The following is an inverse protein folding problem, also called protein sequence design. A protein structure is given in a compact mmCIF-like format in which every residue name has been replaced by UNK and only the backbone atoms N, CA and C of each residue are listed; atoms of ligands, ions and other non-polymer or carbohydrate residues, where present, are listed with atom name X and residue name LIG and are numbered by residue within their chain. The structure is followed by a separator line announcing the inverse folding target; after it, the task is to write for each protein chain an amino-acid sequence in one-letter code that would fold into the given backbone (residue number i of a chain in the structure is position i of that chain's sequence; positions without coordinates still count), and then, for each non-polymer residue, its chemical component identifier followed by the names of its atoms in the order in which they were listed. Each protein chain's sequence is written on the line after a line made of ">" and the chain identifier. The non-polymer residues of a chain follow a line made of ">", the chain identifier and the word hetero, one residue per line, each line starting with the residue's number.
data_IF_090545578550
#
_entry.id   IF_090545578550
#
_cell.length_a   1.000
_cell.length_b   1.000
_cell.length_c   1.000
_cell.angle_alpha   90.00
_cell.angle_beta   90.00
_cell.angle_gamma   90.00
#
_symmetry.space_group_name_H-M   'P 1'
#
loop_
_entity.id
_entity.type
_entity.pdbx_description
1 polymer ?
#
# COMPACT_ATOMS: atom_id res chain seq x y z
N UNK A 1 -17.03 -4.70 19.95
CA UNK A 1 -16.80 -4.12 19.03
C UNK A 1 -17.26 -3.27 18.84
N UNK A 2 -18.40 -3.17 19.03
CA UNK A 2 -19.29 -1.32 18.55
C UNK A 2 -18.00 -0.26 19.28
N UNK A 3 -17.82 -0.17 20.50
CA UNK A 3 -17.21 0.72 21.25
C UNK A 3 -15.57 1.39 20.10
N UNK A 4 -15.18 -0.15 20.60
CA UNK A 4 -13.57 0.16 19.73
C UNK A 4 -13.98 0.67 18.20
N UNK A 5 -14.52 0.19 17.69
CA UNK A 5 -15.11 0.75 16.09
C UNK A 5 -15.58 2.47 16.53
N UNK A 6 -16.06 2.75 16.97
CA UNK A 6 -16.36 4.19 17.46
C UNK A 6 -15.26 4.66 18.00
N UNK A 7 -14.42 4.66 19.11
CA UNK A 7 -13.38 5.62 19.40
C UNK A 7 -12.27 5.38 17.84
N UNK A 8 -11.49 4.32 17.49
CA UNK A 8 -11.18 4.34 15.94
C UNK A 8 -11.48 5.52 15.25
N UNK A 9 -13.21 5.72 15.06
CA UNK A 9 -13.38 7.10 14.25
C UNK A 9 -12.97 8.01 14.20
N UNK A 10 -13.48 8.47 15.77
CA UNK A 10 -13.63 9.22 16.93
C UNK A 10 -11.78 10.13 16.76
N UNK A 11 -11.43 9.18 16.89
CA UNK A 11 -9.29 9.24 16.65
C UNK A 11 -9.13 9.91 15.49
N UNK A 12 -9.49 9.45 14.63
CA UNK A 12 -9.40 9.55 12.84
C UNK A 12 -9.71 11.36 12.42
N UNK A 13 -10.93 11.45 12.79
CA UNK A 13 -11.79 12.40 12.84
C UNK A 13 -10.66 13.99 13.18
N UNK A 14 -10.25 13.21 14.92
CA UNK A 14 -9.59 14.33 15.34
C UNK A 14 -7.91 14.29 15.01
N UNK A 15 -7.65 13.43 14.00
CA UNK A 15 -6.04 13.50 13.45
C UNK A 15 -6.32 14.12 12.21
N UNK A 16 -7.90 14.08 11.20
CA UNK A 16 -7.62 14.52 10.09
C UNK A 16 -8.05 15.88 10.61
N UNK A 17 -8.86 16.50 11.73
CA UNK A 17 -8.81 18.27 12.05
C UNK A 17 -7.54 18.59 12.25
N UNK A 18 -6.35 17.65 13.24
CA UNK A 18 -5.59 18.71 13.71
C UNK A 18 -4.76 18.42 12.74
N UNK A 19 -4.28 17.35 11.63
CA UNK A 19 -3.21 17.40 10.82
C UNK A 19 -3.67 17.89 9.55
N UNK A 20 -4.58 18.12 9.05
CA UNK A 20 -5.21 18.75 7.74
C UNK A 20 -5.59 19.98 7.59
N UNK A 21 -4.84 20.85 7.05
CA UNK A 21 -4.71 22.57 6.69
C UNK A 21 -6.30 22.62 6.46
N UNK A 22 -6.46 22.11 5.15
CA UNK A 22 -7.75 22.58 4.47
C UNK A 22 -8.54 21.29 4.67
N UNK A 23 -8.58 20.70 6.35
CA UNK A 23 -9.41 19.80 6.68
C UNK A 23 -11.59 19.78 6.46
N UNK A 24 -12.01 21.17 6.13
CA UNK A 24 -13.14 21.29 5.54
C UNK A 24 -13.62 21.06 4.34
N UNK A 25 -12.74 21.20 3.52
CA UNK A 25 -13.04 20.12 2.13
C UNK A 25 -13.61 18.87 1.92
N UNK A 26 -12.27 18.03 3.07
CA UNK A 26 -13.16 16.90 3.68
C UNK A 26 -14.32 16.28 3.90
N UNK A 27 -14.52 17.56 5.01
CA UNK A 27 -15.98 17.24 4.62
C UNK A 27 -17.16 17.34 3.89
N UNK A 28 -16.85 18.56 2.79
CA UNK A 28 -17.67 18.41 1.79
C UNK A 28 -17.46 17.09 1.06
N UNK A 29 -16.15 16.84 0.55
CA UNK A 29 -16.12 15.91 -0.01
C UNK A 29 -17.02 14.15 0.25
N UNK A 30 -16.83 14.02 1.94
CA UNK A 30 -18.08 13.39 2.86
C UNK A 30 -19.22 13.76 2.64
N UNK A 31 -19.96 15.18 2.17
CA UNK A 31 -21.58 15.31 2.10
C UNK A 31 -21.75 15.09 0.70
N UNK A 32 -20.80 14.57 -0.43
CA UNK A 32 -21.32 14.26 -1.72
C UNK A 32 -21.33 15.85 -2.68
N UNK A 33 -20.67 16.78 -2.18
CA UNK A 33 -20.93 18.28 -2.76
C UNK A 33 -19.72 17.65 -3.80
N UNK A 34 -20.33 18.79 -5.05
CA UNK A 34 -19.24 18.99 -6.37
C UNK A 34 -18.25 19.73 -6.03
N UNK A 35 -16.99 18.71 -5.18
CA UNK A 35 -16.00 19.65 -5.67
C UNK A 35 -14.95 19.34 -6.88
N UNK A 36 -14.58 20.09 -7.57
CA UNK A 36 -13.57 20.05 -8.63
C UNK A 36 -12.70 18.52 -8.07
N UNK A 37 -12.76 17.70 -8.98
CA UNK A 37 -12.15 16.25 -8.96
C UNK A 37 -10.81 16.24 -9.72
N UNK A 38 -9.50 15.51 -9.00
CA UNK A 38 -9.45 15.76 -8.11
C UNK A 38 -9.00 16.79 -6.97
N UNK A 39 -9.17 16.79 -5.70
CA UNK A 39 -8.92 18.38 -5.00
C UNK A 39 -7.79 17.74 -4.35
N UNK A 40 -6.84 18.85 -3.39
CA UNK A 40 -5.57 18.84 -2.95
C UNK A 40 -6.15 19.08 -1.71
N UNK A 41 -5.55 17.98 -1.20
CA UNK A 41 -5.24 18.04 0.63
C UNK A 41 -4.18 18.52 1.02
N UNK A 42 -3.90 19.17 1.86
CA UNK A 42 -2.74 20.05 2.18
C UNK A 42 -2.37 19.78 3.92
N UNK A 43 -1.83 18.51 3.86
CA UNK A 43 -0.94 18.28 5.75
C UNK A 43 -0.27 19.61 6.26
N UNK A 44 -0.35 19.80 7.46
CA UNK A 44 0.15 20.67 8.34
C UNK A 44 1.97 20.96 8.30
N UNK A 45 2.53 19.56 8.30
CA UNK A 45 3.71 19.46 8.46
C UNK A 45 4.23 19.89 6.45
N UNK A 46 3.82 20.03 5.72
CA UNK A 46 3.96 20.39 4.34
C UNK A 46 3.66 19.49 3.32
N UNK A 47 3.48 18.24 3.10
CA UNK A 47 2.94 17.40 2.57
C UNK A 47 1.57 17.45 1.81
N UNK A 48 1.75 17.48 -0.19
CA UNK A 48 0.32 17.83 0.15
C UNK A 48 -0.12 16.89 -1.07
N UNK A 49 -1.41 16.03 -1.25
CA UNK A 49 -1.57 14.86 -2.03
C UNK A 49 -2.95 14.94 -2.83
N UNK A 50 -2.63 15.34 -4.06
CA UNK A 50 -4.47 15.31 -4.77
C UNK A 50 -5.25 13.83 -4.71
N UNK A 51 -6.40 13.62 -4.11
CA UNK A 51 -7.47 13.18 -3.98
C UNK A 51 -8.63 13.37 -4.67
N UNK A 52 -9.04 11.90 -4.99
CA UNK A 52 -10.56 11.81 -5.68
C UNK A 52 -11.71 11.73 -4.71
N UNK A 53 -11.34 11.36 -3.81
CA UNK A 53 -12.57 11.08 -2.95
C UNK A 53 -12.17 10.99 -1.38
N UNK A 54 -13.35 10.96 -0.45
CA UNK A 54 -13.03 11.08 0.49
C UNK A 54 -12.09 9.99 1.17
N UNK A 55 -12.93 8.86 1.26
CA UNK A 55 -11.53 7.45 0.73
C UNK A 55 -10.43 7.29 0.40
N UNK A 56 -10.06 8.29 -0.33
CA UNK A 56 -8.42 9.21 -0.33
C UNK A 56 -7.94 9.44 0.67
N UNK A 57 -8.54 10.28 0.86
CA UNK A 57 -7.79 11.13 1.88
C UNK A 57 -7.58 10.57 3.22
N UNK A 58 -8.68 9.04 3.51
CA UNK A 58 -9.01 8.72 4.69
C UNK A 58 -7.09 7.75 4.33
N UNK A 59 -7.19 7.16 3.32
CA UNK A 59 -5.90 6.60 3.19
C UNK A 59 -4.68 7.00 3.50
N UNK A 60 -4.75 8.02 2.68
CA UNK A 60 -3.76 8.95 3.41
C UNK A 60 -3.35 9.62 4.53
N UNK A 61 -4.47 9.62 5.65
CA UNK A 61 -4.71 9.43 6.77
C UNK A 61 -3.95 8.14 7.15
N UNK A 62 -4.38 6.88 7.46
CA UNK A 62 -3.59 5.89 7.90
C UNK A 62 -2.54 5.79 7.67
N UNK A 63 -1.91 5.93 6.12
CA UNK A 63 -0.47 5.42 5.64
C UNK A 63 0.37 6.64 6.06
N UNK A 64 0.11 7.36 6.09
CA UNK A 64 0.65 8.52 6.10
C UNK A 64 0.97 9.56 7.75
N UNK A 65 -0.02 9.74 8.10
CA UNK A 65 -0.44 10.51 9.00
C UNK A 65 -0.73 9.21 10.39
N UNK A 66 -1.31 8.32 10.62
CA UNK A 66 -1.08 7.39 11.72
C UNK A 66 0.39 6.15 11.13
N UNK A 67 0.85 6.53 10.12
CA UNK A 67 2.49 5.92 10.10
C UNK A 67 1.90 4.49 10.01
N UNK A 68 0.91 3.53 9.61
CA UNK A 68 0.48 2.37 9.86
C UNK A 68 1.68 1.11 9.30
N UNK A 69 2.20 1.63 8.71
CA UNK A 69 3.18 0.72 7.83
C UNK A 69 4.77 0.46 9.04
N UNK A 70 4.88 1.96 9.25
CA UNK A 70 6.10 1.82 10.57
C UNK A 70 5.23 1.18 11.58
N UNK A 71 4.30 1.95 12.44
CA UNK A 71 3.28 0.97 13.27
C UNK A 71 3.71 -0.07 13.20
N UNK A 72 3.03 -1.55 12.19
CA UNK A 72 3.04 -2.60 11.98
C UNK A 72 4.06 -3.10 11.65
N UNK A 73 4.83 -2.21 11.08
CA UNK A 73 6.04 -2.83 10.17
C UNK A 73 7.45 -2.25 10.89
N UNK A 74 8.49 -1.64 10.55
CA UNK A 74 9.59 -1.12 10.92
C UNK A 74 9.78 -0.04 10.63
N UNK A 75 10.00 1.01 11.33
CA UNK A 75 10.65 2.47 11.43
C UNK A 75 11.91 2.15 10.02
N UNK A 76 11.37 3.35 9.12
CA UNK A 76 12.05 3.29 7.64
C UNK A 76 13.68 4.16 7.91
N UNK A 77 14.86 3.87 7.71
CA UNK A 77 15.98 4.43 7.96
C UNK A 77 16.61 5.15 6.67
N UNK A 78 17.31 6.08 7.02
CA UNK A 78 17.80 6.71 6.15
C UNK A 78 19.16 5.45 4.86
N UNK A 79 19.30 5.91 3.54
CA UNK A 79 20.24 4.65 2.96
C UNK A 79 18.56 3.64 2.38
N UNK A 80 18.26 3.09 3.31
CA UNK A 80 17.01 1.78 2.71
C UNK A 80 17.11 2.06 1.25
N UNK A 81 16.57 0.81 0.32
CA UNK A 81 15.75 0.34 -0.56
C UNK A 81 14.61 -0.24 -0.18
N UNK A 82 13.55 0.78 -0.57
CA UNK A 82 12.02 0.55 -0.30
C UNK A 82 11.43 -0.21 -1.15
N UNK A 83 10.60 -1.11 -1.64
CA UNK A 83 9.64 -1.61 -2.43
C UNK A 83 8.27 -1.56 -2.08
N UNK A 84 7.42 -0.77 -2.97
CA UNK A 84 5.98 -0.17 -2.47
C UNK A 84 4.85 -1.14 -3.83
N UNK A 85 4.70 -2.28 -3.15
CA UNK A 85 3.51 -2.92 -3.88
C UNK A 85 2.10 -2.54 -3.97
N UNK A 86 1.44 -1.59 -5.01
CA UNK A 86 0.17 -1.78 -4.57
C UNK A 86 0.33 0.26 -4.16
N UNK A 87 0.98 0.59 -4.68
CA UNK A 87 1.38 2.28 -4.18
C UNK A 87 0.29 3.33 -4.49
N UNK A 88 -0.95 2.10 -5.63
CA UNK A 88 -2.10 3.68 -5.43
C UNK A 88 -2.01 5.15 -5.68
N UNK A 89 -2.06 5.78 -4.83
CA UNK A 89 -2.00 7.41 -5.11
C UNK A 89 -0.76 8.16 -4.41
N UNK A 90 0.31 6.64 -3.92
CA UNK A 90 1.49 7.42 -3.47
C UNK A 90 1.84 8.05 -2.23
N UNK A 91 0.82 7.71 -1.05
CA UNK A 91 0.93 8.07 0.19
C UNK A 91 1.98 7.21 0.91
N UNK A 92 2.39 6.31 0.67
CA UNK A 92 3.18 5.57 1.01
C UNK A 92 4.56 5.75 0.84
N UNK A 93 4.49 5.90 -0.82
CA UNK A 93 5.61 6.20 -1.68
C UNK A 93 5.98 7.37 -0.68
N UNK A 94 5.07 8.43 -0.84
CA UNK A 94 6.04 10.02 -0.82
C UNK A 94 6.26 9.58 0.67
N UNK A 95 5.64 9.06 2.12
CA UNK A 95 6.16 8.55 3.42
C UNK A 95 7.39 8.09 3.12
N UNK A 96 7.70 7.46 2.51
CA UNK A 96 8.56 6.42 2.46
C UNK A 96 9.75 7.53 2.33
N UNK A 97 9.85 8.23 1.24
CA UNK A 97 10.93 9.22 0.48
C UNK A 97 11.23 9.91 1.26
N UNK A 98 10.53 10.62 2.54
CA UNK A 98 11.00 11.61 3.24
C UNK A 98 11.85 11.01 4.29
N UNK A 99 11.49 9.81 4.46
CA UNK A 99 12.46 9.06 5.60
C UNK A 99 13.55 8.37 5.23
N UNK A 100 13.85 7.78 3.75
CA UNK A 100 15.42 7.14 3.76
C UNK A 100 16.25 8.05 2.58
N UNK A 101 15.74 9.16 2.50
CA UNK A 101 16.56 10.32 2.57
C UNK A 101 17.60 9.59 1.60
N UNK A 102 18.94 9.42 1.10
CA UNK A 102 19.44 8.79 0.12
C UNK A 102 19.02 7.55 -0.15
N UNK A 103 18.37 7.07 0.43
CA UNK A 103 17.94 5.89 -0.11
C UNK A 103 17.07 5.53 -1.45
N UNK A 104 16.43 4.76 -1.79
CA UNK A 104 15.84 4.36 -2.92
C UNK A 104 14.13 3.89 -2.76
N UNK A 105 13.47 4.20 -3.32
CA UNK A 105 11.83 4.04 -3.26
C UNK A 105 11.09 3.32 -4.71
N UNK A 106 10.98 2.13 -5.05
CA UNK A 106 10.63 1.69 -6.06
C UNK A 106 8.73 1.55 -6.25
N UNK A 107 8.35 2.37 -6.38
CA UNK A 107 6.49 2.19 -6.27
C UNK A 107 5.49 1.58 -7.72
N UNK A 108 5.34 0.54 -7.61
CA UNK A 108 4.31 -0.47 -8.36
C UNK A 108 2.63 0.05 -8.27
N UNK A 109 2.47 0.48 -9.13
CA UNK A 109 0.63 0.78 -9.56
C UNK A 109 0.25 0.42 -10.74
N UNK A 110 -0.75 -0.35 -11.00
CA UNK A 110 -1.00 -0.80 -12.37
C UNK A 110 -1.88 -0.35 -13.23
N UNK A 111 -3.04 0.60 -12.11
CA UNK A 111 -4.22 1.19 -12.39
C UNK A 111 -3.67 2.43 -12.94
N UNK A 112 -4.31 2.61 -14.08
CA UNK A 112 -3.74 3.97 -15.10
C UNK A 112 -4.17 4.96 -14.27
N UNK A 113 -5.09 5.13 -13.79
CA UNK A 113 -5.94 6.38 -13.33
C UNK A 113 -5.21 6.69 -11.77
N UNK A 114 -4.80 5.67 -11.03
CA UNK A 114 -3.93 5.82 -9.81
C UNK A 114 -2.49 5.87 -10.35
N UNK A 115 -1.73 5.26 -11.25
CA UNK A 115 -0.77 5.90 -11.39
C UNK A 115 -0.28 6.90 -11.74
N UNK A 116 -1.27 7.68 -12.45
CA UNK A 116 -1.53 9.04 -13.25
C UNK A 116 -1.38 9.93 -11.62
N UNK A 117 -2.45 9.21 -10.68
CA UNK A 117 -2.47 10.36 -9.16
C UNK A 117 -1.24 10.09 -8.19
N UNK A 118 -0.49 9.04 -8.34
CA UNK A 118 0.34 8.26 -7.64
C UNK A 118 1.83 9.61 -8.07
N UNK A 119 2.28 9.67 -9.59
CA UNK A 119 3.27 10.80 -10.60
C UNK A 119 2.73 12.02 -9.86
N UNK A 120 1.56 12.62 -9.96
CA UNK A 120 1.12 14.42 -9.57
C UNK A 120 1.68 14.22 -8.50
N UNK A 121 1.29 13.44 -6.99
CA UNK A 121 1.59 13.21 -5.85
C UNK A 121 3.37 13.19 -5.35
N UNK A 122 4.04 12.45 -6.34
CA UNK A 122 5.15 12.44 -6.02
C UNK A 122 5.53 13.57 -6.56
N UNK A 123 5.99 14.46 -7.67
CA UNK A 123 6.21 15.49 -8.47
C UNK A 123 5.96 17.43 -7.11
N UNK A 124 4.52 16.75 -6.06
CA UNK A 124 3.62 17.58 -5.54
C UNK A 124 4.49 18.00 -4.18
N UNK A 125 5.40 16.54 -3.82
CA UNK A 125 6.02 16.39 -2.52
C UNK A 125 7.33 16.43 -3.05
N UNK A 126 7.90 16.62 -4.06
CA UNK A 126 9.32 16.82 -4.70
C UNK A 126 9.96 15.08 -4.67
N UNK A 127 9.46 14.08 -4.43
CA UNK A 127 10.09 12.98 -3.94
C UNK A 127 10.69 12.16 -5.51
N UNK A 128 11.93 12.89 -5.06
CA UNK A 128 12.98 12.06 -5.82
C UNK A 128 13.63 10.93 -5.99
N UNK A 129 13.56 11.00 -4.75
CA UNK A 129 13.79 9.11 -4.42
C UNK A 129 13.28 8.03 -5.28
N UNK A 130 11.89 8.26 -5.55
CA UNK A 130 11.36 7.41 -5.87
C UNK A 130 11.02 7.11 -7.18
N UNK A 131 10.97 6.16 -7.82
CA UNK A 131 10.82 5.30 -9.00
C UNK A 131 9.47 4.57 -8.90
N UNK A 132 8.78 5.20 -10.24
CA UNK A 132 7.08 4.72 -10.21
C UNK A 132 7.53 3.68 -11.72
N UNK A 133 6.46 2.89 -11.54
CA UNK A 133 6.44 1.92 -12.80
C UNK A 133 4.86 1.43 -12.90
N UNK A 134 4.13 1.24 -13.85
CA UNK A 134 3.06 0.87 -13.98
C UNK A 134 2.57 -0.02 -14.63
N UNK A 135 2.76 -0.81 -13.72
CA UNK A 135 3.47 -2.62 -13.40
C UNK A 135 2.43 -2.89 -12.35
N UNK A 136 1.46 -4.09 -12.88
CA UNK A 136 1.04 -5.25 -11.73
C UNK A 136 2.21 -6.05 -10.93
N UNK A 137 2.18 -6.72 -9.78
CA UNK A 137 2.73 -7.77 -9.48
C UNK A 137 2.28 -8.89 -9.14
N UNK A 138 2.28 -9.82 -9.27
CA UNK A 138 1.73 -11.09 -9.60
C UNK A 138 2.73 -12.09 -9.29
N UNK A 139 1.82 -13.64 -9.27
CA UNK A 139 2.94 -14.91 -8.94
C UNK A 139 3.57 -15.28 -9.86
N UNK A 140 2.91 -14.85 -11.42
CA UNK A 140 3.72 -15.06 -12.96
C UNK A 140 3.40 -13.68 -13.66
N UNK A 141 4.47 -14.11 -14.53
CA UNK A 141 4.59 -12.95 -15.85
C UNK A 141 3.01 -13.39 -17.04
N UNK A 142 2.90 -11.76 -17.40
CA UNK A 142 1.98 -11.92 -18.37
C UNK A 142 0.84 -10.99 -17.98
N UNK A 143 -0.14 -10.57 -18.93
CA UNK A 143 -1.57 -10.11 -19.18
C UNK A 143 -1.90 -10.25 -18.07
N UNK A 144 -2.34 -9.55 -16.99
CA UNK A 144 -3.96 -9.27 -16.18
C UNK A 144 -4.45 -8.34 -15.97
N UNK A 145 -6.13 -8.89 -15.48
CA UNK A 145 -6.99 -8.68 -15.89
C UNK A 145 -7.80 -7.63 -14.20
N UNK A 146 -7.29 -6.51 -14.26
CA UNK A 146 -7.61 -5.53 -12.97
C UNK A 146 -9.23 -5.04 -13.13
N UNK A 147 -10.07 -5.32 -12.31
CA UNK A 147 -11.19 -4.96 -12.31
C UNK A 147 -11.50 -3.62 -11.27
N UNK A 148 -11.53 -2.39 -11.90
CA UNK A 148 -11.29 -1.05 -11.36
C UNK A 148 -13.08 -0.31 -11.27
N UNK A 149 -12.86 -0.39 -10.02
CA UNK A 149 -14.40 0.47 -9.89
C UNK A 149 -14.25 2.32 -9.59
N UNK A 150 -14.94 2.64 -10.52
CA UNK A 150 -14.96 4.34 -10.78
C UNK A 150 -15.31 4.89 -9.39
N UNK A 151 -15.74 4.78 -8.28
CA UNK A 151 -15.96 5.31 -7.12
C UNK A 151 -15.33 4.57 -5.98
N UNK A 152 -14.49 3.50 -5.72
CA UNK A 152 -13.64 2.52 -5.16
C UNK A 152 -12.69 2.56 -5.79
N UNK A 153 -11.73 2.85 -6.03
CA UNK A 153 -10.63 3.38 -6.82
C UNK A 153 -9.18 2.02 -5.74
N UNK A 154 -9.82 2.64 -4.33
CA UNK A 154 -9.01 1.42 -3.07
C UNK A 154 -9.02 0.61 -3.45
N UNK A 155 -10.41 -0.10 -3.62
CA UNK A 155 -10.69 -1.63 -4.21
C UNK A 155 -10.32 -2.27 -5.15
N UNK A 156 -8.98 -2.02 -6.52
CA UNK A 156 -8.99 -2.49 -7.42
C UNK A 156 -8.30 -3.76 -6.90
N UNK A 157 -8.71 -4.74 -7.93
CA UNK A 157 -8.32 -5.98 -7.19
C UNK A 157 -7.96 -6.80 -8.99
N UNK A 158 -7.39 -7.90 -9.07
CA UNK A 158 -7.19 -9.09 -9.84
C UNK A 158 -8.79 -10.08 -9.96
N UNK A 159 -8.92 -10.08 -8.27
CA UNK A 159 -10.08 -10.93 -7.93
C UNK A 159 -11.56 -9.69 -8.05
N UNK A 160 -12.86 -10.86 -9.05
CA UNK A 160 -13.85 -10.33 -9.10
C UNK A 160 -14.44 -10.06 -7.34
N UNK A 161 -13.99 -8.65 -6.95
CA UNK A 161 -14.69 -7.94 -5.78
C UNK A 161 -15.97 -8.93 -5.81
N UNK A 162 -16.50 -8.96 -4.11
CA UNK A 162 -17.84 -9.13 -3.11
C UNK A 162 -18.81 -7.65 -3.89
N UNK A 163 -18.26 -6.90 -4.42
CA UNK A 163 -18.97 -5.24 -4.71
C UNK A 163 -20.02 -5.48 -5.69
N UNK A 164 -21.32 -5.11 -5.64
CA UNK A 164 -22.21 -5.01 -6.59
C UNK A 164 -22.11 -3.69 -6.88
N UNK A 165 -21.30 -3.47 -8.44
CA UNK A 165 -21.61 -2.28 -9.05
C UNK A 165 -20.60 -1.99 -10.71
N UNK A 166 -20.83 -0.70 -10.93
CA UNK A 166 -20.30 -1.02 -12.38
C UNK A 166 -18.95 -0.96 -12.09
N UNK A 167 -18.07 -2.35 -13.10
CA UNK A 167 -16.73 -2.24 -12.60
C UNK A 167 -16.25 -1.94 -14.56
N UNK A 168 -14.94 -1.49 -14.83
CA UNK A 168 -14.13 -1.62 -16.03
C UNK A 168 -13.40 -2.72 -15.83
N UNK A 169 -13.31 -3.23 -16.63
CA UNK A 169 -11.88 -4.40 -17.06
C UNK A 169 -10.49 -4.14 -17.32
N UNK A 170 -9.46 -3.58 -16.97
CA UNK A 170 -7.87 -2.89 -17.44
C UNK A 170 -7.12 -4.33 -17.65
N UNK A 171 -6.94 -4.35 -18.66
CA UNK A 171 -5.70 -5.26 -18.87
C UNK A 171 -4.30 -4.94 -18.67
N UNK A 172 -3.53 -5.25 -17.61
CA UNK A 172 -2.00 -4.73 -17.45
C UNK A 172 -1.00 -5.10 -17.75
N UNK A 173 0.27 -5.28 -17.94
CA UNK A 173 1.21 -5.79 -18.00
C UNK A 173 1.51 -6.28 -16.38
N UNK A 174 1.79 -7.52 -16.14
CA UNK A 174 2.12 -8.26 -15.17
C UNK A 174 4.17 -9.14 -14.79
N UNK A 175 4.58 -8.63 -13.69
CA UNK A 175 5.71 -9.29 -13.55
C UNK A 175 6.11 -9.71 -12.38
N UNK A 176 6.73 -10.99 -11.72
CA UNK A 176 6.68 -11.32 -10.37
C UNK A 176 8.08 -10.34 -9.69
N UNK A 177 7.64 -10.77 -8.03
CA UNK A 177 8.33 -10.13 -7.18
C UNK A 177 10.52 -10.70 -7.78
N UNK A 178 11.20 -11.96 -8.31
CA UNK A 178 11.73 -11.62 -8.47
C UNK A 178 12.87 -10.92 -10.17
N UNK A 179 11.32 -10.83 -10.93
CA UNK A 179 11.57 -9.85 -12.23
C UNK A 179 11.78 -8.57 -11.34
N UNK A 180 11.19 -8.13 -10.43
CA UNK A 180 12.11 -6.35 -9.70
C UNK A 180 13.27 -6.67 -9.24
N UNK A 181 13.63 -7.22 -9.00
CA UNK A 181 15.19 -7.59 -8.72
C UNK A 181 16.09 -7.87 -9.78
N UNK A 182 15.78 -8.13 -10.48
CA UNK A 182 16.53 -8.20 -12.04
C UNK A 182 16.54 -7.00 -12.76
N UNK A 183 15.09 -6.59 -13.03
CA UNK A 183 15.02 -5.77 -13.70
C UNK A 183 15.79 -4.12 -13.24
N UNK A 184 15.98 -3.93 -11.48
CA UNK A 184 16.60 -3.04 -10.63
C UNK A 184 17.47 -3.14 -10.56
N UNK A 185 18.01 -4.23 -10.93
CA UNK A 185 19.74 -5.05 -10.10
C UNK A 185 19.90 -4.61 -9.19
N UNK A 186 18.92 -5.49 -8.23
CA UNK A 186 19.21 -5.04 -6.70
C UNK A 186 19.23 -6.09 -6.06
N UNK A 187 20.58 -5.99 -5.22
CA UNK A 187 21.11 -7.28 -4.45
C UNK A 187 19.84 -7.65 -2.88
N UNK A 188 19.49 -6.54 -2.17
CA UNK A 188 18.75 -6.38 -1.23
C UNK A 188 17.85 -5.51 -1.15
N UNK A 189 16.52 -5.83 -0.31
CA UNK A 189 15.58 -4.58 -0.04
C UNK A 189 15.41 -4.92 1.43
N UNK A 190 15.42 -3.72 1.97
CA UNK A 190 15.09 -3.53 3.42
C UNK A 190 13.86 -2.75 3.71
N UNK A 191 12.91 -2.76 2.97
CA UNK A 191 11.70 -2.66 3.31
C UNK A 191 10.30 -3.27 2.08
N UNK A 192 10.04 -4.02 2.21
CA UNK A 192 9.10 -4.10 0.96
C UNK A 192 7.51 -4.65 1.91
N UNK A 193 6.51 -3.36 1.14
CA UNK A 193 5.43 -3.11 1.70
C UNK A 193 4.24 -3.97 0.42
N UNK A 194 3.67 -4.46 1.06
CA UNK A 194 2.02 -5.56 -0.46
C UNK A 194 1.15 -4.78 0.37
N UNK A 195 0.37 -4.50 -0.63
CA UNK A 195 -1.33 -3.87 -0.13
C UNK A 195 -1.69 -4.05 -1.79
N UNK A 196 -2.25 -5.66 -2.30
CA UNK A 196 -2.85 -5.38 -3.38
C UNK A 196 -4.01 -6.33 -3.81
N UNK A 197 -4.77 -6.07 -2.39
CA UNK A 197 -6.05 -6.47 -2.70
C UNK A 197 -6.80 -8.47 -3.16
N UNK A 198 -5.62 -8.68 -2.58
CA UNK A 198 -5.51 -10.32 -2.38
C UNK A 198 -4.48 -10.93 -3.38
N UNK A 199 -3.85 -10.12 -3.76
CA UNK A 199 -2.80 -10.43 -5.18
C UNK A 199 -1.68 -10.77 -4.11
N UNK A 200 -1.23 -10.81 -2.54
CA UNK A 200 -0.55 -10.85 -1.95
C UNK A 200 0.10 -12.06 -1.24
N UNK A 201 -1.00 -13.51 -1.52
CA UNK A 201 -0.84 -14.76 -1.51
C UNK A 201 -0.13 -15.26 -3.10
N UNK A 202 -0.39 -14.98 -4.22
CA UNK A 202 0.27 -15.42 -5.56
C UNK A 202 1.60 -14.66 -5.46
N UNK A 203 1.63 -13.92 -4.81
CA UNK A 203 3.17 -12.67 -5.11
C UNK A 203 3.96 -13.70 -4.36
N UNK A 204 3.64 -13.89 -3.34
CA UNK A 204 4.54 -14.04 -2.09
C UNK A 204 4.94 -15.91 -2.29
N UNK A 205 3.77 -16.91 -2.50
CA UNK A 205 3.68 -17.84 -2.24
C UNK A 205 4.55 -18.49 -3.96
N UNK A 206 3.94 -18.03 -4.65
CA UNK A 206 5.09 -18.25 -6.38
C UNK A 206 6.73 -17.50 -5.98
N UNK A 207 7.28 -16.82 -5.20
CA UNK A 207 8.77 -16.54 -5.22
C UNK A 207 9.06 -17.55 -5.01
N UNK A 208 10.45 -17.46 -5.59
CA UNK A 208 11.59 -18.65 -4.95
C UNK A 208 11.99 -18.66 -3.39
N UNK A 209 11.94 -19.26 -2.35
CA UNK A 209 12.51 -19.12 -1.27
C UNK A 209 13.79 -18.57 -0.78
N UNK A 210 14.64 -18.55 -1.62
CA UNK A 210 15.92 -17.77 -1.41
C UNK A 210 15.97 -16.27 -1.85
N UNK A 211 15.04 -15.75 -2.34
CA UNK A 211 14.27 -14.58 -2.52
C UNK A 211 14.36 -13.90 -1.22
N UNK A 212 13.54 -14.87 -0.31
CA UNK A 212 13.09 -13.71 0.65
C UNK A 212 14.41 -13.75 1.66
N UNK A 213 15.74 -14.34 1.25
CA UNK A 213 17.43 -14.12 2.36
C UNK A 213 17.56 -12.67 1.88
N UNK A 214 17.10 -11.90 1.02
CA UNK A 214 17.68 -10.62 0.46
C UNK A 214 16.28 -9.79 0.55
N UNK A 215 15.53 -9.77 1.93
CA UNK A 215 14.52 -9.13 1.84
C UNK A 215 14.66 -9.00 3.82
N UNK A 216 14.98 -7.94 4.03
CA UNK A 216 14.88 -7.85 5.78
C UNK A 216 13.71 -7.33 5.96
N UNK A 217 12.83 -6.55 6.12
CA UNK A 217 11.69 -6.21 6.62
C UNK A 217 10.41 -6.24 5.39
N UNK A 218 9.12 -7.58 5.08
CA UNK A 218 8.08 -7.42 5.14
C UNK A 218 7.14 -6.63 5.84
N UNK A 219 6.36 -5.74 5.12
CA UNK A 219 4.33 -5.23 5.70
C UNK A 219 3.93 -5.30 4.62
N UNK A 220 2.55 -6.33 5.17
CA UNK A 220 1.34 -6.31 4.15
C UNK A 220 0.15 -6.13 4.40
N UNK A 221 -0.64 -5.99 4.16
CA UNK A 221 -1.89 -5.71 4.45
C UNK A 221 -2.42 -7.14 3.99
N UNK A 222 -3.19 -8.19 4.90
CA UNK A 222 -3.88 -9.09 3.97
C UNK A 222 -5.57 -9.03 3.84
N UNK A 223 -5.78 -9.55 3.02
CA UNK A 223 -7.39 -9.47 2.81
C UNK A 223 -7.82 -11.06 2.43
N UNK A 224 -8.03 -11.87 3.62
CA UNK A 224 -8.65 -12.89 3.65
C UNK A 224 -10.19 -13.11 3.19
N UNK A 225 -10.55 -14.05 2.87
CA UNK A 225 -11.67 -14.32 1.85
C UNK A 225 -11.55 -14.00 0.41
N UNK A 226 -10.60 -13.21 0.31
CA UNK A 226 -10.79 -13.13 -1.54
C UNK A 226 -10.56 -14.26 -2.22
N UNK A 227 -8.99 -14.85 -1.93
CA UNK A 227 -8.80 -16.07 -2.20
C UNK A 227 -8.99 -17.22 -1.20
N UNK A 228 -8.65 -18.34 -1.54
CA UNK A 228 -8.63 -19.60 -0.89
C UNK A 228 -8.04 -19.39 0.38
N UNK A 229 -6.97 -18.32 0.21
CA UNK A 229 -5.89 -18.59 1.17
C UNK A 229 -5.79 -17.72 2.56
N UNK A 230 -5.29 -17.94 3.22
CA UNK A 230 -5.47 -17.01 4.67
C UNK A 230 -4.61 -16.34 5.23
N UNK A 231 -4.23 -15.17 6.21
CA UNK A 231 -3.02 -14.54 6.82
C UNK A 231 -2.60 -15.97 7.70
N UNK A 232 -3.12 -17.22 8.27
CA UNK A 232 -2.81 -17.82 8.74
C UNK A 232 -1.72 -18.96 7.72
N UNK A 233 -2.10 -19.29 6.29
CA UNK A 233 -1.17 -19.86 5.40
C UNK A 233 -0.22 -18.85 5.11
N UNK A 234 0.16 -17.22 5.25
CA UNK A 234 0.99 -16.76 5.14
C UNK A 234 1.84 -16.99 6.78
N UNK A 235 1.62 -16.79 7.67
CA UNK A 235 1.79 -16.71 8.82
C UNK A 235 3.19 -18.31 9.08
N UNK A 236 2.55 -19.81 8.54
CA UNK A 236 3.22 -20.67 8.27
C UNK A 236 4.14 -20.72 7.47
N UNK A 237 3.91 -19.94 5.94
CA UNK A 237 4.41 -20.08 4.75
C UNK A 237 5.94 -19.13 5.71
N UNK A 238 6.14 -18.00 6.15
CA UNK A 238 7.11 -17.43 6.80
C UNK A 238 7.86 -18.04 7.62
N UNK A 239 6.96 -18.92 8.95
CA UNK A 239 7.54 -20.00 9.89
C UNK A 239 8.56 -20.56 8.93
N UNK A 240 8.19 -21.50 7.57
CA UNK A 240 8.64 -22.88 6.79
C UNK A 240 9.98 -22.28 6.71
N UNK A 241 10.01 -21.03 6.34
CA UNK A 241 11.28 -20.15 5.61
C UNK A 241 11.88 -19.71 7.31
N UNK A 242 11.91 -19.64 8.10
CA UNK A 242 12.55 -19.64 9.17
C UNK A 242 12.53 -17.83 9.20
N UNK A 243 11.54 -17.19 8.98
CA UNK A 243 11.61 -15.92 9.48
C UNK A 243 10.53 -15.48 10.06
N UNK A 244 10.86 -14.09 11.07
CA UNK A 244 9.83 -13.86 12.21
C UNK A 244 8.45 -13.52 11.44
N UNK A 245 7.39 -14.06 12.01
CA UNK A 245 6.55 -13.48 11.44
C UNK A 245 5.82 -12.67 12.48
N UNK A 246 4.83 -11.44 12.67
CA UNK A 246 4.29 -10.96 13.41
C UNK A 246 2.61 -10.64 13.02
N UNK A 247 1.45 -11.14 13.52
CA UNK A 247 0.64 -10.51 13.23
C UNK A 247 -0.63 -9.95 13.97
N UNK A 248 -1.02 -8.34 13.14
CA UNK A 248 -1.69 -7.96 13.74
C UNK A 248 -3.14 -7.80 13.25
N UNK A 249 -4.28 -8.12 13.72
CA UNK A 249 -6.08 -8.10 12.84
C UNK A 249 -5.98 -6.65 13.44
N UNK A 250 -6.70 -6.36 12.42
CA UNK A 250 -7.21 -5.17 11.69
C UNK A 250 -8.34 -4.90 13.22
N UNK A 251 -8.59 -3.72 13.83
CA UNK A 251 -9.74 -3.44 14.86
C UNK A 251 -10.76 -2.86 14.10
N UNK A 252 -11.18 -3.02 12.90
CA UNK A 252 -12.17 -2.16 12.13
C UNK A 252 -12.59 -3.46 11.49
N UNK A 253 -12.03 -4.24 10.80
CA UNK A 253 -12.47 -5.46 9.25
C UNK A 253 -11.84 -6.60 10.26
N UNK A 254 -12.77 -7.18 10.36
CA UNK A 254 -12.64 -8.73 10.36
C UNK A 254 -11.65 -9.37 9.82
N UNK A 255 -11.89 -9.65 8.66
CA UNK A 255 -11.20 -10.26 7.26
C UNK A 255 -9.51 -9.55 6.82
N UNK A 256 -9.34 -8.28 7.91
CA UNK A 256 -8.26 -7.56 7.06
C UNK A 256 -7.09 -7.36 8.23
N UNK A 257 -6.00 -7.20 8.10
CA UNK A 257 -5.20 -6.70 8.89
C UNK A 257 -3.52 -6.92 8.31
N UNK A 258 -2.56 -6.29 9.37
CA UNK A 258 -1.26 -6.42 9.02
C UNK A 258 -0.64 -7.79 9.52
N UNK A 259 0.59 -8.31 8.86
CA UNK A 259 1.81 -8.95 9.15
C UNK A 259 3.12 -8.77 8.60
N UNK A 260 3.65 -8.05 9.56
CA UNK A 260 5.41 -7.74 9.65
C UNK A 260 6.47 -9.00 9.87
N UNK A 261 7.10 -9.50 9.00
CA UNK A 261 7.55 -10.28 8.91
C UNK A 261 9.51 -9.56 8.91
N UNK A 262 10.17 -10.41 9.77
CA UNK A 262 11.55 -9.93 10.06
C UNK A 262 12.41 -10.61 9.59
N UNK A 263 13.19 -10.56 8.75
CA UNK A 263 14.44 -11.25 8.69
C UNK A 263 16.04 -11.33 9.04
N UNK A 264 16.36 -12.09 9.94
CA UNK A 264 17.47 -11.58 10.80
C UNK A 264 18.58 -11.98 10.22
N UNK A 265 18.47 -12.99 9.00
CA UNK A 265 19.76 -12.87 8.32
C UNK A 265 20.24 -12.05 7.33
N UNK A 266 19.20 -11.46 6.97
CA UNK A 266 19.34 -10.28 5.49
C UNK A 266 19.83 -8.58 6.33
N UNK A 267 20.62 -8.65 7.61
CA UNK A 267 20.87 -7.29 8.11
C UNK A 267 21.99 -8.07 8.18
N UNK A 268 22.95 -8.89 7.69
CA UNK A 268 24.07 -8.85 7.36
C UNK A 268 25.04 -8.51 6.16
#
# INVERSE_FOLDING_TARGET
>A
MRLRKLLYYLASLRTLIGEVRNWPLLFWALMGLPLGRPYLMKLREGACFQVGSFMDAWIVKETYLDRTYEHYGAALQPGWTVIDIGAFLGDFAVFAAQRVADGRVYAFEPVPDSYRLLRQNLELNRAAQVTAYPLAIAGKRGPRTLYVFPNHAEQNSVVPSRMSGARTAVTVEGITLPDIFAMLALDRCDFLKLDCEGAEYEILFDAPPELFTRITHICLEYHDGVTTNSHADLMRFFGDLGLQAYHYPSPVQPNEGFIHVFNPNAER
#
